data_IF_803998602857
#
_entry.id   IF_803998602857
#
_cell.length_a   1.000
_cell.length_b   1.000
_cell.length_c   1.000
_cell.angle_alpha   90.00
_cell.angle_beta   90.00
_cell.angle_gamma   90.00
#
_symmetry.space_group_name_H-M   'P 1'
#
loop_
_entity.id
_entity.type
_entity.pdbx_description
1 polymer ?
#
# COMPACT_ATOMS: atom_id res chain seq x y z
N UNK A 1 22.13 15.43 5.51
CA UNK A 1 20.95 13.99 5.77
C UNK A 1 19.95 13.98 5.41
N UNK A 2 19.21 13.37 4.91
CA UNK A 2 17.87 13.57 4.26
C UNK A 2 17.27 12.94 5.11
N UNK A 3 16.29 13.92 5.62
CA UNK A 3 14.79 13.57 6.30
C UNK A 3 13.46 13.52 5.40
N UNK A 4 13.21 12.92 4.27
CA UNK A 4 11.78 12.81 4.16
C UNK A 4 11.04 12.49 5.27
N UNK A 5 10.50 13.83 5.85
CA UNK A 5 9.36 13.25 6.48
C UNK A 5 8.87 12.60 6.18
N UNK A 6 8.66 11.39 6.33
CA UNK A 6 7.70 10.37 5.58
C UNK A 6 6.21 10.67 6.11
N UNK A 7 5.41 10.53 5.50
CA UNK A 7 3.65 10.77 6.50
C UNK A 7 4.02 9.20 7.06
N UNK A 8 4.01 8.93 8.03
CA UNK A 8 3.73 7.73 8.66
C UNK A 8 3.19 8.04 10.30
N UNK A 9 2.36 7.08 10.54
CA UNK A 9 1.57 7.02 11.16
C UNK A 9 2.18 5.88 12.23
N UNK A 10 2.89 5.66 13.00
CA UNK A 10 3.38 4.62 13.49
C UNK A 10 3.12 4.90 15.37
N UNK A 11 2.39 4.23 15.93
CA UNK A 11 2.23 3.68 17.23
C UNK A 11 2.72 2.17 18.07
N UNK A 12 2.88 2.43 19.28
CA UNK A 12 2.97 1.14 20.03
C UNK A 12 1.95 1.04 21.35
N UNK A 13 1.33 -0.12 21.44
CA UNK A 13 0.48 0.10 22.35
C UNK A 13 0.71 -1.93 23.39
N UNK A 14 0.50 -1.69 23.83
CA UNK A 14 0.57 -3.07 25.23
C UNK A 14 -0.74 -3.51 25.41
N UNK A 15 -1.04 -4.87 25.37
CA UNK A 15 -2.46 -5.10 25.24
C UNK A 15 -2.77 -5.54 27.00
N UNK A 16 -2.39 -4.96 27.76
CA UNK A 16 -2.60 -4.83 29.07
C UNK A 16 -3.24 -3.25 29.59
N UNK A 17 -2.88 -2.08 28.76
CA UNK A 17 -3.74 -1.30 29.18
C UNK A 17 -4.98 -0.93 28.75
N UNK A 18 -5.79 -1.78 27.94
CA UNK A 18 -7.08 -2.25 27.10
C UNK A 18 -8.06 -3.30 28.00
N UNK A 19 -8.05 -2.70 29.49
CA UNK A 19 -8.44 -3.25 30.61
C UNK A 19 -10.03 -3.08 30.51
N UNK A 20 -10.46 -4.42 30.27
CA UNK A 20 -12.03 -4.81 29.77
C UNK A 20 -12.94 -5.86 29.44
N UNK A 21 -12.23 -6.34 28.45
CA UNK A 21 -12.41 -7.44 27.13
C UNK A 21 -12.22 -8.82 28.17
N UNK A 22 -13.61 -9.67 28.73
CA UNK A 22 -13.64 -10.68 29.59
C UNK A 22 -12.93 -11.46 28.73
N UNK A 23 -12.48 -12.34 29.48
CA UNK A 23 -11.56 -14.02 28.84
C UNK A 23 -12.76 -14.84 28.58
N UNK A 24 -13.02 -14.96 27.62
CA UNK A 24 -13.85 -16.14 26.91
C UNK A 24 -13.73 -16.98 27.81
N UNK A 25 -14.74 -17.66 28.93
CA UNK A 25 -14.39 -18.88 29.30
C UNK A 25 -13.79 -20.12 28.31
N UNK A 26 -12.99 -20.91 28.98
CA UNK A 26 -12.12 -22.09 28.20
C UNK A 26 -12.89 -23.12 28.41
N UNK A 27 -14.60 -23.33 28.38
CA UNK A 27 -15.44 -24.45 28.94
C UNK A 27 -15.44 -24.50 27.07
N UNK A 28 -15.17 -25.99 26.82
CA UNK A 28 -15.48 -26.78 25.53
C UNK A 28 -15.31 -26.11 24.18
N UNK A 29 -14.31 -26.82 23.62
CA UNK A 29 -13.49 -27.20 22.56
C UNK A 29 -14.98 -26.75 21.03
N UNK A 30 -14.62 -25.68 20.22
CA UNK A 30 -14.81 -25.95 18.91
C UNK A 30 -13.89 -25.00 18.15
N UNK A 31 -13.39 -25.58 17.00
CA UNK A 31 -12.25 -24.95 15.92
C UNK A 31 -13.37 -24.28 15.36
N UNK A 32 -14.22 -23.42 15.59
CA UNK A 32 -15.02 -22.81 14.55
C UNK A 32 -15.03 -21.06 14.95
N UNK A 33 -14.82 -20.63 16.01
CA UNK A 33 -14.83 -19.11 16.50
C UNK A 33 -13.39 -18.61 16.35
N UNK A 34 -12.85 -17.54 15.66
CA UNK A 34 -11.96 -16.65 15.99
C UNK A 34 -11.64 -16.13 17.19
N UNK A 35 -10.46 -15.99 17.44
CA UNK A 35 -10.31 -15.37 18.97
C UNK A 35 -10.84 -13.62 19.15
N UNK A 36 -12.41 -13.78 19.43
CA UNK A 36 -13.49 -12.59 18.94
C UNK A 36 -12.74 -11.59 20.27
N UNK A 37 -11.41 -12.04 21.14
CA UNK A 37 -11.14 -10.85 22.21
C UNK A 37 -9.83 -9.75 21.32
N UNK A 38 -8.86 -10.81 20.12
CA UNK A 38 -7.82 -10.09 19.38
C UNK A 38 -8.91 -9.65 18.52
N UNK A 39 -9.85 -9.40 17.81
CA UNK A 39 -10.30 -8.83 16.95
C UNK A 39 -11.13 -7.50 17.42
N UNK A 40 -11.64 -7.67 18.71
CA UNK A 40 -11.85 -6.09 19.44
C UNK A 40 -10.63 -5.29 19.71
N UNK A 41 -9.16 -5.73 19.82
CA UNK A 41 -8.33 -5.34 20.26
C UNK A 41 -7.87 -5.08 19.19
N UNK A 42 -7.79 -5.31 17.93
CA UNK A 42 -7.17 -4.95 16.77
C UNK A 42 -7.91 -3.81 16.07
N UNK A 43 -9.53 -3.92 16.20
CA UNK A 43 -10.42 -2.63 16.25
C UNK A 43 -10.57 -1.24 16.48
N UNK A 44 -10.17 -1.51 18.23
CA UNK A 44 -9.86 -0.45 19.41
C UNK A 44 -8.34 0.28 19.02
N UNK A 45 -7.75 -0.40 18.90
CA UNK A 45 -6.33 0.10 18.36
C UNK A 45 -6.15 0.95 16.54
N UNK A 46 -6.67 0.04 16.08
CA UNK A 46 -7.27 1.15 14.92
C UNK A 46 -7.81 2.40 14.46
N UNK A 47 -8.49 2.32 15.61
CA UNK A 47 -9.68 3.83 15.76
C UNK A 47 -8.55 4.76 16.54
N UNK A 48 -7.89 4.18 17.39
CA UNK A 48 -6.81 4.76 18.13
C UNK A 48 -5.28 5.95 17.09
N UNK A 49 -5.30 4.68 15.70
CA UNK A 49 -4.45 5.01 14.72
C UNK A 49 -5.24 6.13 14.06
N UNK A 50 -5.86 5.82 13.89
CA UNK A 50 -7.18 7.23 12.79
C UNK A 50 -7.09 8.06 13.66
N UNK A 51 -7.22 8.22 14.97
CA UNK A 51 -7.43 9.58 15.78
C UNK A 51 -6.30 10.33 15.43
N UNK A 52 -5.13 9.61 16.11
CA UNK A 52 -3.31 9.78 15.64
C UNK A 52 -2.83 10.40 13.98
N UNK A 53 -3.66 9.63 13.41
CA UNK A 53 -3.26 10.28 11.96
C UNK A 53 -3.94 11.77 11.39
N UNK A 54 -5.40 11.93 11.87
CA UNK A 54 -5.50 13.70 11.71
C UNK A 54 -5.00 14.86 12.17
N UNK A 55 -4.46 14.74 13.68
CA UNK A 55 -3.46 15.41 13.72
C UNK A 55 -1.90 15.61 12.83
N UNK A 56 -1.46 14.52 12.22
CA UNK A 56 -0.53 14.82 10.95
C UNK A 56 -0.93 15.29 9.43
N UNK A 57 -1.87 15.31 9.34
CA UNK A 57 -2.67 15.76 8.22
C UNK A 57 -2.34 14.36 7.12
N UNK A 58 -2.62 13.52 7.98
CA UNK A 58 -2.69 12.38 7.10
C UNK A 58 -4.26 11.78 6.56
N UNK A 59 -4.16 11.54 5.02
CA UNK A 59 -5.55 11.03 4.39
C UNK A 59 -6.53 9.96 5.05
N UNK A 60 -7.04 9.64 5.60
CA UNK A 60 -7.71 9.09 6.52
C UNK A 60 -8.19 7.66 5.74
N UNK A 61 -8.84 8.02 4.73
CA UNK A 61 -9.44 6.75 3.85
C UNK A 61 -8.05 6.47 2.35
N UNK A 62 -6.63 7.01 2.57
CA UNK A 62 -6.14 6.41 1.93
C UNK A 62 -4.70 5.67 2.84
N UNK A 63 -5.18 5.38 3.85
CA UNK A 63 -4.54 5.07 4.76
C UNK A 63 -4.07 3.32 4.43
N UNK A 64 -2.89 2.63 4.67
CA UNK A 64 -2.50 1.34 4.51
C UNK A 64 -1.80 0.72 5.29
N UNK A 65 -1.92 0.11 6.29
CA UNK A 65 -1.38 -0.66 7.48
C UNK A 65 0.63 -1.47 6.32
N UNK A 66 1.17 -0.69 6.12
CA UNK A 66 2.72 -1.11 6.08
C UNK A 66 3.25 -2.82 6.48
N UNK A 67 3.60 -2.31 7.94
CA UNK A 67 4.19 -3.68 8.54
C UNK A 67 2.74 -3.35 10.17
N UNK A 68 3.02 -4.60 10.62
CA UNK A 68 2.43 -5.12 12.36
C UNK A 68 3.36 -6.18 12.43
N UNK A 69 4.09 -5.23 13.79
CA UNK A 69 5.09 -6.01 14.79
C UNK A 69 4.22 -6.97 16.42
N UNK A 70 4.57 -7.74 16.37
CA UNK A 70 4.04 -8.14 17.77
C UNK A 70 5.07 -8.86 18.64
N UNK A 71 5.14 -7.89 19.91
CA UNK A 71 6.36 -9.05 20.97
C UNK A 71 5.60 -8.77 21.32
N UNK A 72 6.61 -10.01 23.15
CA UNK A 72 6.11 -10.54 23.82
C UNK A 72 6.44 -9.37 24.86
N UNK A 73 5.40 -9.05 25.90
CA UNK A 73 5.56 -8.21 27.31
C UNK A 73 5.65 -9.12 28.56
N UNK A 74 6.33 -8.64 28.97
CA UNK A 74 6.52 -9.21 30.97
C UNK A 74 5.23 -9.63 31.27
N UNK A 75 5.40 -11.22 31.61
CA UNK A 75 4.40 -11.74 32.32
C UNK A 75 3.55 -11.28 33.63
N UNK A 76 2.71 -10.88 33.77
CA UNK A 76 1.94 -10.94 34.93
C UNK A 76 1.77 -11.82 35.99
N UNK A 77 1.95 -11.76 37.16
CA UNK A 77 1.74 -13.13 38.60
C UNK A 77 0.98 -13.06 39.04
N UNK A 78 -0.35 -13.96 38.91
CA UNK A 78 -1.58 -14.27 39.65
C UNK A 78 -0.88 -15.31 40.58
N UNK A 79 -1.68 -15.92 41.54
CA UNK A 79 -1.48 -17.20 42.43
C UNK A 79 -2.98 -17.57 41.99
N UNK A 80 -3.41 -19.24 42.10
CA UNK A 80 -4.75 -19.83 41.86
C UNK A 80 -4.44 -20.92 42.92
N UNK A 81 -5.08 -20.37 43.95
CA UNK A 81 -5.46 -21.73 45.17
C UNK A 81 -5.81 -22.78 44.76
N UNK A 82 -5.42 -23.95 45.29
CA UNK A 82 -6.37 -25.16 45.32
C UNK A 82 -6.40 -25.61 46.29
N UNK A 83 -6.85 -27.25 46.07
CA UNK A 83 -7.09 -27.89 47.16
C UNK A 83 -5.95 -28.46 48.19
N UNK A 84 -6.15 -28.94 49.19
CA UNK A 84 -5.15 -29.38 50.22
C UNK A 84 -3.72 -28.15 50.37
N UNK A 85 -4.05 -26.81 50.20
CA UNK A 85 -3.23 -25.74 50.63
C UNK A 85 -2.16 -25.74 49.00
N UNK A 86 -2.69 -26.61 48.14
CA UNK A 86 -1.52 -26.02 46.94
C UNK A 86 -1.62 -24.71 46.20
N UNK A 87 -0.59 -24.03 45.44
CA UNK A 87 -0.67 -22.94 45.17
C UNK A 87 0.02 -23.10 43.85
N UNK A 88 -0.58 -22.20 42.91
CA UNK A 88 0.04 -22.97 40.93
C UNK A 88 -0.18 -21.48 40.34
N UNK A 89 0.75 -20.95 39.84
CA UNK A 89 1.07 -19.41 39.29
C UNK A 89 -0.02 -19.39 38.31
N UNK A 90 -0.81 -18.43 38.16
CA UNK A 90 -1.63 -17.83 37.10
C UNK A 90 -0.99 -17.08 36.26
N UNK A 91 -0.56 -17.27 35.15
CA UNK A 91 0.68 -15.72 34.50
C UNK A 91 -0.38 -15.92 33.08
N UNK A 92 -0.47 -13.77 33.39
CA UNK A 92 -1.02 -13.46 31.79
C UNK A 92 0.05 -13.13 30.90
N UNK A 93 0.05 -13.65 29.68
CA UNK A 93 0.59 -13.36 28.68
C UNK A 93 0.43 -11.84 27.72
N UNK A 94 0.65 -10.75 28.16
CA UNK A 94 0.39 -9.88 27.45
C UNK A 94 1.42 -9.41 25.74
N UNK A 95 1.16 -8.92 25.75
CA UNK A 95 1.85 -8.54 24.51
C UNK A 95 2.20 -6.64 23.89
N UNK A 96 3.13 -6.45 23.20
CA UNK A 96 3.16 -5.10 22.86
C UNK A 96 3.06 -5.16 20.96
N UNK A 97 2.38 -3.82 20.86
CA UNK A 97 2.00 -4.12 19.06
C UNK A 97 1.82 -2.81 18.36
N UNK A 98 2.84 -3.12 17.75
CA UNK A 98 3.70 -2.39 16.83
C UNK A 98 2.87 -1.95 15.60
N UNK A 99 2.10 -1.09 14.85
CA UNK A 99 1.34 -0.75 13.28
C UNK A 99 2.17 0.50 13.35
N UNK A 100 2.79 0.57 12.06
CA UNK A 100 3.03 1.21 11.05
C UNK A 100 2.11 1.32 9.54
N UNK A 101 0.81 2.83 9.54
CA UNK A 101 0.23 3.06 9.08
C UNK A 101 1.33 4.26 7.69
N UNK A 102 0.99 3.71 6.13
CA UNK A 102 1.35 5.11 5.69
C UNK A 102 -0.04 5.09 4.11
N UNK A 103 0.41 6.20 3.79
CA UNK A 103 -0.28 6.90 2.78
C UNK A 103 -0.28 5.83 1.39
N UNK A 104 -1.14 5.01 0.88
CA UNK A 104 -0.36 4.60 -0.62
C UNK A 104 -0.31 6.01 -1.39
N UNK A 105 1.38 5.85 -1.65
CA UNK A 105 1.51 6.75 -3.19
C UNK A 105 1.02 5.80 -3.76
N UNK A 106 0.62 6.40 -4.82
CA UNK A 106 0.27 5.60 -6.51
C UNK A 106 2.12 5.69 -6.58
N UNK A 107 2.41 4.54 -6.86
CA UNK A 107 3.42 4.75 -7.42
C UNK A 107 3.48 4.82 -8.79
N UNK A 108 4.14 5.69 -9.10
CA UNK A 108 4.51 6.57 -10.50
C UNK A 108 5.83 5.30 -10.46
N UNK A 109 5.57 4.89 -11.15
CA UNK A 109 6.69 3.80 -11.62
C UNK A 109 7.63 5.48 -12.23
N UNK A 110 9.22 4.75 -11.30
CA UNK A 110 10.56 6.02 -12.14
C UNK A 110 10.91 5.25 -13.45
N UNK A 111 10.06 6.53 -14.43
CA UNK A 111 10.84 6.04 -15.97
C UNK A 111 12.54 5.68 -15.58
N UNK A 112 12.81 4.47 -15.25
CA UNK A 112 14.20 4.11 -14.69
C UNK A 112 14.63 3.26 -15.88
N UNK A 113 14.31 3.80 -17.33
CA UNK A 113 14.52 2.83 -18.71
C UNK A 113 14.90 3.55 -19.57
N UNK A 114 14.06 5.08 -19.40
CA UNK A 114 14.23 5.88 -20.92
C UNK A 114 15.08 6.57 -20.60
N UNK A 115 16.16 6.87 -19.60
CA UNK A 115 17.38 7.74 -19.69
C UNK A 115 18.94 6.63 -20.12
N UNK A 116 18.58 5.06 -19.97
CA UNK A 116 20.26 4.97 -20.56
C UNK A 116 20.28 4.24 -21.90
N UNK A 117 18.83 4.81 -22.63
CA UNK A 117 19.23 4.76 -23.99
C UNK A 117 18.91 6.23 -25.51
N UNK A 118 19.15 6.70 -24.96
CA UNK A 118 19.23 7.94 -25.68
C UNK A 118 21.12 8.24 -26.30
N UNK A 119 21.01 6.68 -26.98
CA UNK A 119 22.06 6.92 -27.96
C UNK A 119 22.05 8.38 -28.18
N UNK A 120 23.43 9.04 -27.94
CA UNK A 120 23.80 10.42 -28.72
C UNK A 120 23.92 10.56 -29.93
N UNK A 121 22.68 10.22 -30.73
CA UNK A 121 22.57 10.39 -32.35
C UNK A 121 23.43 11.77 -32.64
N UNK A 122 24.39 11.46 -33.43
CA UNK A 122 24.46 13.30 -34.09
C UNK A 122 23.60 13.96 -34.54
N UNK A 123 23.96 15.36 -34.46
CA UNK A 123 22.86 16.33 -35.08
C UNK A 123 22.73 15.87 -36.76
N UNK A 124 23.56 15.34 -36.99
CA UNK A 124 22.91 15.31 -38.62
C UNK A 124 22.47 13.97 -39.41
N UNK A 125 22.22 13.14 -38.17
CA UNK A 125 21.53 11.84 -38.31
C UNK A 125 19.93 12.07 -38.17
N UNK A 126 20.18 13.14 -36.72
CA UNK A 126 18.42 13.41 -36.38
C UNK A 126 17.78 13.63 -37.39
N UNK A 127 18.50 15.02 -37.87
CA UNK A 127 17.85 15.67 -39.24
C UNK A 127 17.72 15.16 -40.82
N UNK A 128 18.28 14.06 -40.64
CA UNK A 128 18.14 13.05 -42.24
C UNK A 128 16.84 12.09 -41.57
N UNK A 129 16.93 11.29 -40.51
CA UNK A 129 15.56 11.09 -39.90
C UNK A 129 13.72 12.19 -40.15
N UNK A 130 14.31 12.90 -39.62
CA UNK A 130 13.12 13.73 -39.76
C UNK A 130 12.87 14.80 -41.04
N UNK A 131 13.65 14.43 -41.97
CA UNK A 131 13.38 14.56 -43.65
C UNK A 131 13.07 13.66 -44.06
N UNK A 132 13.52 12.25 -43.92
CA UNK A 132 12.68 11.59 -44.50
C UNK A 132 11.74 10.58 -43.80
N UNK A 133 11.09 11.24 -42.69
CA UNK A 133 10.01 10.98 -42.44
C UNK A 133 8.89 12.02 -43.15
N UNK A 134 9.16 13.48 -43.29
CA UNK A 134 8.95 14.21 -44.07
C UNK A 134 8.50 14.25 -45.18
N UNK A 135 9.53 13.58 -45.67
CA UNK A 135 9.43 13.20 -47.38
C UNK A 135 8.09 11.84 -48.04
N UNK A 136 8.35 11.04 -46.88
CA UNK A 136 7.31 9.96 -46.71
C UNK A 136 5.52 10.19 -46.30
N UNK A 137 6.15 11.09 -45.34
CA UNK A 137 4.11 11.41 -45.41
C UNK A 137 3.99 12.57 -46.38
N UNK A 138 4.67 13.35 -46.76
CA UNK A 138 4.08 14.02 -48.44
C UNK A 138 3.96 13.16 -49.33
N UNK A 139 4.71 11.95 -50.25
CA UNK A 139 4.42 11.16 -50.39
C UNK A 139 3.09 10.29 -50.40
N UNK A 140 2.54 9.81 -49.03
CA UNK A 140 1.70 9.15 -48.77
C UNK A 140 0.42 10.35 -49.07
N UNK A 141 0.09 11.53 -48.64
CA UNK A 141 -0.42 12.52 -48.92
C UNK A 141 -0.95 12.76 -50.45
N UNK A 142 0.38 12.86 -51.60
CA UNK A 142 0.16 13.04 -52.89
C UNK A 142 -0.67 11.77 -53.25
N UNK A 143 -0.12 10.63 -52.88
CA UNK A 143 -0.93 9.23 -53.28
C UNK A 143 -2.14 9.81 -53.17
N UNK A 144 -2.41 10.02 -51.56
CA UNK A 144 -3.77 9.85 -51.75
C UNK A 144 -4.71 11.08 -52.32
N UNK A 145 -4.36 12.13 -52.92
CA UNK A 145 -4.75 13.15 -53.58
C UNK A 145 -4.74 12.73 -54.75
N UNK A 146 -4.66 11.72 -55.59
CA UNK A 146 -4.06 11.25 -56.55
C UNK A 146 -5.46 10.18 -57.14
N UNK A 147 -5.38 9.49 -55.87
CA UNK A 147 -6.59 8.43 -55.79
C UNK A 147 -7.77 9.36 -55.98
N UNK A 148 -8.27 10.20 -54.86
CA UNK A 148 -9.17 11.02 -54.53
C UNK A 148 -9.74 11.47 -56.14
N UNK A 149 -8.75 12.78 -56.97
CA UNK A 149 -8.37 13.11 -58.10
C UNK A 149 -9.30 12.13 -59.47
N UNK A 150 -8.57 10.70 -59.37
CA UNK A 150 -9.11 9.25 -59.92
C UNK A 150 -10.70 9.13 -60.28
N UNK A 151 -10.72 8.61 -58.59
CA UNK A 151 -12.12 8.72 -58.34
C UNK A 151 -13.20 9.95 -58.97
N UNK A 152 -13.26 10.90 -58.57
CA UNK A 152 -13.62 12.34 -58.79
C UNK A 152 -13.91 12.09 -60.19
N UNK A 153 -12.85 11.86 -61.37
CA UNK A 153 -12.68 12.08 -62.89
C UNK A 153 -13.67 10.69 -63.25
N UNK A 154 -14.00 9.56 -62.30
CA UNK A 154 -14.43 8.14 -62.87
C UNK A 154 -16.22 8.65 -62.47
N UNK A 155 -16.58 8.89 -61.49
CA UNK A 155 -17.98 9.64 -61.01
C UNK A 155 -18.36 10.66 -61.90
N UNK A 156 -17.95 11.70 -62.61
CA UNK A 156 -18.02 12.48 -63.55
C UNK A 156 -18.31 12.16 -64.89
N UNK A 157 -17.35 11.07 -65.73
CA UNK A 157 -17.60 10.54 -66.99
C UNK A 157 -18.28 9.77 -66.73
N UNK A 158 -19.23 9.14 -65.92
CA UNK A 158 -20.00 8.01 -65.87
C UNK A 158 -21.43 8.84 -65.81
#
# INVERSE_FOLDING_TARGET
MSHYKSKVCHSIVTMVELGGVPRPNSGVGRRVGGPKRAQNFYCTYLKMLRVNAEPKGLDVDSLVIEHIQVNKAPKMRHRMYRAHGWINPYMSSPCHIEMILTEKEQIVLKLEEEVAQKEKISQKTLKKQKVMAREKIQHQINANKSKIIIIIIIIINK
#
